data_IF_937355393806
#
_entry.id   IF_937355393806
#
_cell.length_a   1.000
_cell.length_b   1.000
_cell.length_c   1.000
_cell.angle_alpha   90.00
_cell.angle_beta   90.00
_cell.angle_gamma   90.00
#
_symmetry.space_group_name_H-M   'P 1'
#
loop_
_entity.id
_entity.type
_entity.pdbx_description
1 polymer ?
#
# COMPACT_ATOMS: atom_id res chain seq x y z
N UNK A 1 14.06 10.36 -11.81
CA UNK A 1 13.55 10.96 -10.48
C UNK A 1 13.26 9.77 -9.56
N UNK A 2 14.09 9.56 -8.18
CA UNK A 2 13.78 8.36 -7.88
C UNK A 2 12.68 8.65 -6.82
N UNK A 3 12.33 7.54 -6.30
CA UNK A 3 11.29 7.54 -5.24
C UNK A 3 10.57 9.01 -4.52
N UNK A 4 11.62 9.46 -3.37
CA UNK A 4 11.61 11.26 -2.89
C UNK A 4 11.68 12.19 -3.71
N UNK A 5 11.90 11.95 -5.44
CA UNK A 5 11.81 13.16 -6.00
C UNK A 5 10.18 13.34 -6.18
N UNK A 6 9.53 12.08 -6.86
CA UNK A 6 8.32 11.39 -7.04
C UNK A 6 7.55 12.13 -5.99
N UNK A 7 7.75 12.07 -4.99
CA UNK A 7 6.50 11.89 -3.87
C UNK A 7 6.89 13.36 -2.77
N UNK A 8 8.20 14.50 -2.98
CA UNK A 8 8.40 15.30 -2.14
C UNK A 8 7.24 15.60 -1.48
N UNK A 9 6.35 16.12 -2.02
CA UNK A 9 5.16 17.27 -1.07
C UNK A 9 4.52 16.09 -0.16
N UNK A 10 4.48 14.97 -0.90
CA UNK A 10 3.71 14.72 0.70
C UNK A 10 4.55 13.71 1.58
N UNK A 11 5.84 13.63 1.26
CA UNK A 11 7.33 13.10 1.85
C UNK A 11 7.07 14.56 3.01
N UNK A 12 7.24 15.84 2.74
CA UNK A 12 7.06 17.23 3.38
C UNK A 12 6.23 17.30 4.60
N UNK A 13 5.05 16.91 3.83
CA UNK A 13 4.02 16.99 4.98
C UNK A 13 4.09 15.84 6.17
N UNK A 14 4.68 14.38 5.41
CA UNK A 14 3.97 13.15 7.02
C UNK A 14 5.60 13.46 7.59
N UNK A 15 6.79 13.70 6.78
CA UNK A 15 8.15 13.63 7.53
C UNK A 15 7.85 14.77 8.68
N UNK A 16 7.54 16.18 8.31
CA UNK A 16 7.33 16.90 9.26
C UNK A 16 6.02 16.34 10.53
N UNK A 17 5.30 15.72 10.36
CA UNK A 17 4.30 15.50 11.26
C UNK A 17 4.51 14.12 12.04
N UNK A 18 5.41 13.55 11.48
CA UNK A 18 5.67 12.23 12.17
C UNK A 18 7.10 11.79 12.41
N UNK A 19 7.91 13.01 12.07
CA UNK A 19 9.32 12.50 11.89
C UNK A 19 10.05 11.83 10.53
N UNK A 20 11.20 11.75 9.93
CA UNK A 20 11.20 11.34 8.83
C UNK A 20 10.77 9.56 8.68
N UNK A 21 11.53 8.82 9.58
CA UNK A 21 10.84 7.45 9.57
C UNK A 21 9.77 7.27 9.22
N UNK A 22 9.12 7.71 10.03
CA UNK A 22 7.28 7.47 10.23
C UNK A 22 6.67 8.00 8.72
N UNK A 23 7.30 9.04 8.43
CA UNK A 23 6.65 9.86 7.54
C UNK A 23 6.66 9.01 6.24
N UNK A 24 8.39 8.34 6.04
CA UNK A 24 8.25 7.85 4.82
C UNK A 24 7.60 6.37 4.70
N UNK A 25 6.91 5.58 5.81
CA UNK A 25 6.37 4.78 6.02
C UNK A 25 5.28 5.08 5.69
N UNK A 26 4.58 6.06 6.00
CA UNK A 26 3.23 6.77 5.69
C UNK A 26 2.95 6.85 4.12
N UNK A 27 4.43 7.56 3.57
CA UNK A 27 3.79 7.80 1.89
C UNK A 27 4.04 6.10 1.39
N UNK A 28 5.08 5.27 1.99
CA UNK A 28 4.98 4.24 1.20
C UNK A 28 3.42 3.16 1.09
N UNK A 29 2.41 3.44 2.62
CA UNK A 29 1.61 3.32 2.48
C UNK A 29 0.17 4.04 1.88
N UNK A 30 0.54 4.81 1.41
CA UNK A 30 -0.40 5.73 0.38
C UNK A 30 -0.11 5.01 -0.84
N UNK A 31 1.35 4.27 -1.29
CA UNK A 31 1.65 4.19 -2.72
C UNK A 31 0.83 2.20 -2.65
N UNK A 32 1.21 2.06 -1.69
CA UNK A 32 0.31 0.38 -1.46
C UNK A 32 -1.09 0.34 -1.41
N UNK A 33 -1.70 1.96 -0.80
CA UNK A 33 -2.93 1.68 -0.85
C UNK A 33 -3.58 1.77 -1.97
N UNK A 34 -2.91 2.57 -3.18
CA UNK A 34 -3.42 3.07 -4.63
C UNK A 34 -2.98 1.69 -5.44
N UNK A 35 -2.16 1.31 -4.92
CA UNK A 35 -1.89 -0.09 -6.06
C UNK A 35 -3.33 -1.48 -5.60
N UNK A 36 -3.51 -1.19 -4.35
CA UNK A 36 -4.17 -2.02 -3.68
C UNK A 36 -5.74 -1.90 -4.76
N UNK A 37 -6.26 -0.81 -4.52
CA UNK A 37 -7.19 -0.38 -5.08
C UNK A 37 -7.23 -0.83 -6.79
N UNK A 38 -6.25 -0.76 -7.24
CA UNK A 38 -5.64 -0.23 -8.65
C UNK A 38 -6.10 -1.79 -9.57
N UNK A 39 -5.59 -3.05 -8.52
CA UNK A 39 -5.39 -4.12 -8.40
C UNK A 39 -6.88 -5.34 -8.32
N UNK A 40 -7.42 -4.18 -6.81
CA UNK A 40 -8.89 -4.71 -6.86
C UNK A 40 -9.61 -4.42 -8.13
N UNK A 41 -9.35 -3.59 -8.49
CA UNK A 41 -10.41 -3.04 -10.05
C UNK A 41 -10.09 -4.00 -11.06
N UNK A 42 -8.64 -4.62 -10.93
CA UNK A 42 -8.29 -5.88 -12.30
C UNK A 42 -8.53 -7.03 -11.87
N UNK A 43 -9.14 -7.64 -10.49
CA UNK A 43 -9.52 -8.48 -10.22
C UNK A 43 -11.32 -8.77 -10.67
N UNK A 44 -11.76 -7.47 -10.65
CA UNK A 44 -13.29 -7.59 -11.44
C UNK A 44 -13.22 -8.51 -13.37
N UNK A 45 -12.39 -7.64 -13.60
CA UNK A 45 -11.98 -8.30 -15.23
C UNK A 45 -10.96 -9.93 -15.38
N UNK A 46 -10.40 -9.50 -14.12
CA UNK A 46 -9.43 -11.24 -14.41
C UNK A 46 -10.42 -11.99 -13.73
N UNK A 47 -11.34 -12.92 -13.62
CA UNK A 47 -12.04 -13.62 -13.25
C UNK A 47 -11.26 -15.10 -13.18
N UNK A 48 -11.31 -15.77 -12.31
CA UNK A 48 -11.31 -17.68 -12.04
C UNK A 48 -12.33 -18.16 -13.24
N UNK A 49 -11.79 -18.75 -14.14
CA UNK A 49 -12.53 -19.37 -15.16
C UNK A 49 -13.06 -20.67 -14.14
N UNK A 50 -12.38 -21.47 -13.41
CA UNK A 50 -13.51 -22.30 -12.04
C UNK A 50 -13.93 -21.78 -11.55
N UNK A 51 -13.77 -20.61 -10.62
CA UNK A 51 -14.76 -20.00 -9.93
C UNK A 51 -15.40 -18.78 -10.23
N UNK A 52 -16.78 -18.39 -10.87
CA UNK A 52 -16.85 -16.96 -11.22
C UNK A 52 -17.61 -16.19 -10.28
N UNK A 53 -16.93 -14.98 -10.49
CA UNK A 53 -17.15 -14.24 -9.60
C UNK A 53 -16.05 -13.91 -8.54
N UNK A 54 -14.73 -15.06 -8.52
CA UNK A 54 -13.69 -14.42 -7.79
C UNK A 54 -12.66 -14.16 -9.08
N UNK A 55 -11.39 -13.28 -8.41
CA UNK A 55 -10.41 -13.26 -8.91
C UNK A 55 -9.54 -14.36 -9.48
N UNK A 56 -8.75 -14.55 -10.44
CA UNK A 56 -7.59 -15.40 -10.33
C UNK A 56 -6.52 -15.08 -9.07
N UNK A 57 -6.21 -16.46 -9.04
CA UNK A 57 -5.41 -16.98 -7.41
C UNK A 57 -4.27 -15.86 -7.41
N UNK A 58 -4.03 -15.80 -8.77
CA UNK A 58 -2.16 -14.86 -8.67
C UNK A 58 -2.97 -12.87 -7.99
N UNK A 59 -4.34 -13.01 -8.13
CA UNK A 59 -4.52 -11.35 -8.22
C UNK A 59 -5.13 -11.62 -7.06
N UNK A 60 -5.72 -12.69 -6.27
CA UNK A 60 -5.31 -13.07 -4.87
C UNK A 60 -5.04 -12.62 -4.25
N UNK A 61 -3.82 -13.66 -4.23
CA UNK A 61 -2.23 -13.79 -3.63
C UNK A 61 -2.28 -12.23 -3.22
N UNK A 62 -2.06 -11.95 -4.21
CA UNK A 62 -1.39 -9.65 -4.31
C UNK A 62 -1.97 -8.79 -3.78
N UNK A 63 -3.59 -9.04 -3.65
CA UNK A 63 -4.64 -8.03 -2.51
C UNK A 63 -4.14 -8.73 -1.48
N UNK A 64 -4.43 -9.79 -1.02
CA UNK A 64 -3.60 -10.05 0.64
C UNK A 64 -2.14 -9.76 0.70
N UNK A 65 -1.56 -10.05 0.31
CA UNK A 65 -0.04 -10.04 0.47
C UNK A 65 0.32 -8.40 0.84
N UNK A 66 -0.14 -7.21 -0.62
CA UNK A 66 -0.06 -6.16 -0.32
C UNK A 66 -1.33 -5.11 0.84
N UNK A 67 -2.40 -5.93 1.32
CA UNK A 67 -3.01 -5.66 2.42
C UNK A 67 -2.17 -6.07 3.90
N UNK A 68 -1.59 -7.15 4.14
CA UNK A 68 -0.73 -7.77 5.32
C UNK A 68 0.22 -6.79 5.83
N UNK A 69 1.02 -6.65 3.90
CA UNK A 69 2.50 -5.36 4.43
C UNK A 69 1.94 -4.07 4.72
N UNK A 70 0.36 -3.48 4.48
CA UNK A 70 -0.09 -2.67 4.82
C UNK A 70 -0.12 -2.66 6.75
N UNK A 71 -1.21 -3.33 6.96
CA UNK A 71 -1.02 -4.03 8.56
C UNK A 71 0.31 -3.97 9.22
N UNK A 72 1.39 -4.34 8.61
CA UNK A 72 2.38 -4.76 9.24
C UNK A 72 3.25 -3.16 8.71
N UNK A 73 3.47 -2.19 8.28
CA UNK A 73 3.42 -0.89 8.46
C UNK A 73 2.91 -0.19 9.47
N UNK A 74 1.65 -0.28 9.29
CA UNK A 74 0.61 0.61 10.04
C UNK A 74 1.12 0.47 11.64
N UNK A 75 1.65 -0.74 11.68
CA UNK A 75 2.08 -0.99 13.47
C UNK A 75 3.50 0.10 13.88
N UNK A 76 3.99 0.36 12.48
CA UNK A 76 5.99 1.23 13.00
C UNK A 76 4.72 2.34 12.91
N UNK A 77 4.26 2.80 12.24
CA UNK A 77 3.21 4.75 11.86
C UNK A 77 3.16 4.43 13.37
N UNK A 78 2.12 3.66 14.14
CA UNK A 78 1.55 3.69 15.37
C UNK A 78 2.27 3.54 16.29
N UNK A 79 3.24 3.27 16.81
CA UNK A 79 4.38 2.56 17.86
C UNK A 79 4.94 4.26 18.20
N UNK A 80 4.62 4.14 19.26
CA UNK A 80 4.98 5.44 20.27
C UNK A 80 6.54 5.25 20.89
N UNK A 81 7.26 5.96 19.88
CA UNK A 81 8.75 5.96 21.09
C UNK A 81 8.43 6.22 22.43
N UNK A 82 8.66 5.93 23.35
CA UNK A 82 9.23 5.76 24.66
C UNK A 82 10.04 6.96 24.89
#
# INVERSE_FOLDING_TARGET
MGALDKHRDALEVHETMMGQGRGRLAVAMDLLTDALAMIGQHGVYCQSTRMPGRPTLDIALVLEQIGDAKELLQTVIEQKTE
#
